data_IF_679926195527
#
_entry.id   IF_679926195527
#
_cell.length_a   1.000
_cell.length_b   1.000
_cell.length_c   1.000
_cell.angle_alpha   90.00
_cell.angle_beta   90.00
_cell.angle_gamma   90.00
#
_symmetry.space_group_name_H-M   'P 1'
#
loop_
_entity.id
_entity.type
_entity.pdbx_description
1 polymer ?
#
# COMPACT_ATOMS: atom_id res chain seq x y z
N UNK A 1 -7.76 -17.74 5.15
CA UNK A 1 -8.36 -18.44 6.40
C UNK A 1 -9.73 -17.65 7.37
N UNK A 2 -10.75 -18.33 7.71
CA UNK A 2 -10.94 -18.03 8.96
C UNK A 2 -10.58 -17.18 10.59
N UNK A 3 -10.86 -16.71 11.30
CA UNK A 3 -10.46 -16.75 12.82
C UNK A 3 -10.65 -17.96 13.56
N UNK A 4 -11.44 -18.44 13.53
CA UNK A 4 -12.14 -19.56 14.04
C UNK A 4 -11.21 -20.90 13.95
N UNK A 5 -10.81 -21.09 12.32
CA UNK A 5 -10.61 -22.04 12.21
C UNK A 5 -8.60 -21.79 12.49
N UNK A 6 -8.44 -20.54 12.04
CA UNK A 6 -7.00 -20.53 12.52
C UNK A 6 -6.51 -20.68 14.08
N UNK A 7 -7.37 -20.22 15.27
CA UNK A 7 -7.48 -20.36 16.18
C UNK A 7 -7.52 -22.07 16.68
N UNK A 8 -8.39 -22.62 15.58
CA UNK A 8 -8.49 -24.07 16.01
C UNK A 8 -7.17 -24.89 15.63
N UNK A 9 -6.48 -24.59 14.31
CA UNK A 9 -5.68 -24.70 14.04
C UNK A 9 -4.30 -24.41 15.20
N UNK A 10 -3.87 -23.70 15.72
CA UNK A 10 -2.67 -22.81 16.42
C UNK A 10 -3.06 -23.94 17.71
N UNK A 11 -4.37 -24.35 17.81
CA UNK A 11 -4.79 -25.14 19.29
C UNK A 11 -3.79 -26.20 19.49
N UNK A 12 -4.75 -27.08 18.01
CA UNK A 12 -4.15 -28.13 17.84
C UNK A 12 -3.02 -28.41 18.00
N UNK A 13 -2.05 -27.38 17.22
CA UNK A 13 -0.33 -27.37 16.82
C UNK A 13 0.28 -27.39 17.82
N UNK A 14 -0.17 -26.80 19.26
CA UNK A 14 -0.18 -26.75 20.62
C UNK A 14 -0.18 -27.69 21.44
N UNK A 15 -1.25 -29.19 21.07
CA UNK A 15 -1.73 -29.99 21.80
C UNK A 15 -2.76 -29.16 22.81
N UNK A 16 -3.56 -28.37 22.43
CA UNK A 16 -4.26 -28.10 23.73
C UNK A 16 -5.46 -28.46 23.39
N UNK A 17 -6.23 -28.63 24.28
CA UNK A 17 -7.75 -28.83 24.64
C UNK A 17 -8.64 -27.64 24.55
N UNK A 18 -9.53 -27.64 24.10
CA UNK A 18 -10.63 -26.39 23.88
C UNK A 18 -10.69 -26.15 25.64
N UNK A 19 -10.76 -26.83 26.54
CA UNK A 19 -10.75 -26.33 28.11
C UNK A 19 -9.50 -25.69 28.32
N UNK A 20 -8.61 -26.52 27.79
CA UNK A 20 -7.34 -25.73 28.22
C UNK A 20 -7.16 -24.53 28.02
N UNK A 21 -7.62 -24.22 26.27
CA UNK A 21 -7.35 -22.64 26.01
C UNK A 21 -8.12 -22.05 26.51
N UNK A 22 -9.58 -22.22 27.22
CA UNK A 22 -10.91 -21.77 27.79
C UNK A 22 -10.08 -20.95 29.35
N UNK A 23 -9.56 -22.12 30.09
CA UNK A 23 -9.52 -21.86 31.06
C UNK A 23 -8.18 -20.69 31.85
N UNK A 24 -8.45 -20.11 32.52
CA UNK A 24 -9.25 -19.82 33.49
C UNK A 24 -11.04 -19.22 33.82
N UNK A 25 -10.23 -18.35 32.44
CA UNK A 25 -11.52 -17.00 32.05
C UNK A 25 -12.90 -17.65 31.48
N UNK A 26 -12.74 -18.60 30.53
CA UNK A 26 -13.53 -18.87 29.21
C UNK A 26 -14.24 -20.52 29.73
N UNK A 27 -14.83 -20.80 28.89
CA UNK A 27 -15.67 -22.32 28.56
C UNK A 27 -14.83 -22.51 27.44
N UNK A 28 -15.09 -24.40 27.82
CA UNK A 28 -14.60 -24.90 26.35
C UNK A 28 -15.78 -24.76 25.38
N UNK A 29 -16.71 -24.59 25.84
CA UNK A 29 -18.24 -24.22 24.74
C UNK A 29 -18.01 -23.15 24.40
N UNK A 30 -17.59 -21.72 24.78
CA UNK A 30 -17.10 -20.71 24.18
C UNK A 30 -16.24 -20.59 23.31
N UNK A 31 -15.33 -21.40 23.45
CA UNK A 31 -13.95 -21.42 22.81
C UNK A 31 -14.52 -22.54 21.83
N UNK A 32 -15.30 -23.24 21.83
CA UNK A 32 -15.96 -24.17 20.31
C UNK A 32 -16.88 -23.43 19.42
N UNK A 33 -17.45 -22.25 20.31
CA UNK A 33 -18.47 -21.18 19.24
C UNK A 33 -17.60 -20.24 18.38
N UNK A 34 -16.32 -20.22 19.06
CA UNK A 34 -15.31 -19.00 18.51
C UNK A 34 -14.91 -19.81 17.05
N UNK A 35 -14.37 -21.18 17.38
CA UNK A 35 -13.57 -21.86 16.61
C UNK A 35 -14.85 -22.45 15.35
N UNK A 36 -15.86 -22.33 15.46
CA UNK A 36 -16.46 -22.88 14.47
C UNK A 36 -17.71 -21.81 14.10
N UNK A 37 -16.62 -20.10 14.27
CA UNK A 37 -17.31 -18.55 13.98
C UNK A 37 -18.46 -18.63 13.60
N UNK A 38 -19.46 -18.96 15.16
CA UNK A 38 -20.41 -18.76 16.10
C UNK A 38 -20.36 -17.48 16.51
N UNK A 39 -19.39 -17.12 17.52
CA UNK A 39 -18.72 -15.97 17.98
C UNK A 39 -18.00 -15.37 17.72
N UNK A 40 -17.58 -14.09 17.77
CA UNK A 40 -16.70 -13.20 17.45
C UNK A 40 -16.24 -12.99 18.84
N UNK A 41 -14.47 -13.08 18.61
CA UNK A 41 -13.73 -12.97 20.59
C UNK A 41 -14.45 -11.40 20.62
N UNK A 42 -14.34 -11.20 22.22
CA UNK A 42 -14.00 -9.84 22.43
C UNK A 42 -12.52 -9.57 22.37
N UNK A 43 -12.09 -8.28 22.27
CA UNK A 43 -10.50 -7.81 22.85
C UNK A 43 -9.86 -8.96 23.51
N UNK A 44 -10.52 -9.03 25.04
CA UNK A 44 -10.17 -9.50 25.84
C UNK A 44 -9.42 -11.07 26.10
N UNK A 45 -10.66 -11.80 25.24
CA UNK A 45 -10.75 -13.29 24.79
C UNK A 45 -9.85 -13.32 23.36
N UNK A 46 -9.76 -12.43 22.82
CA UNK A 46 -8.69 -12.44 21.74
C UNK A 46 -7.28 -12.50 22.44
N UNK A 47 -7.01 -11.44 23.58
CA UNK A 47 -5.62 -11.42 24.24
C UNK A 47 -5.78 -12.71 25.16
N UNK A 48 -6.51 -13.30 26.10
CA UNK A 48 -6.14 -14.78 26.41
C UNK A 48 -5.49 -15.87 25.51
N UNK A 49 -6.80 -15.83 24.34
CA UNK A 49 -6.39 -16.81 23.61
C UNK A 49 -4.85 -17.01 23.20
N UNK A 50 -4.27 -15.65 22.59
CA UNK A 50 -3.07 -15.01 22.14
C UNK A 50 -2.01 -15.35 23.07
N UNK A 51 -2.06 -15.32 24.52
CA UNK A 51 -1.49 -15.44 25.67
C UNK A 51 -1.11 -17.07 25.81
N UNK A 52 -2.23 -17.94 25.26
CA UNK A 52 -2.12 -19.19 26.12
C UNK A 52 -1.79 -20.09 24.99
N UNK A 53 -1.32 -19.47 23.67
CA UNK A 53 -1.18 -20.14 22.63
C UNK A 53 0.06 -19.59 21.82
N UNK A 54 0.94 -18.61 22.94
CA UNK A 54 2.16 -17.72 22.65
C UNK A 54 2.31 -17.06 21.31
N UNK A 55 1.13 -16.10 20.64
CA UNK A 55 0.96 -16.11 19.49
C UNK A 55 0.85 -14.30 19.58
N UNK A 56 1.30 -13.84 19.05
CA UNK A 56 0.61 -12.16 19.03
C UNK A 56 -0.88 -11.88 18.46
N UNK A 57 -1.32 -11.09 19.03
CA UNK A 57 -2.90 -10.83 18.94
C UNK A 57 -3.23 -10.78 17.57
N UNK A 58 -2.05 -9.88 16.91
CA UNK A 58 -2.04 -9.45 15.55
C UNK A 58 -2.35 -10.81 14.53
N UNK A 59 -1.34 -11.44 14.85
CA UNK A 59 -0.83 -12.68 14.46
C UNK A 59 -2.57 -13.97 14.11
N UNK A 60 -2.84 -14.09 15.10
CA UNK A 60 -3.93 -14.53 15.92
C UNK A 60 -5.26 -14.09 14.99
N UNK A 61 -5.05 -12.77 15.21
CA UNK A 61 -6.79 -11.94 14.83
C UNK A 61 -6.28 -12.16 12.69
N UNK A 62 -5.08 -12.02 12.45
CA UNK A 62 -4.88 -12.00 10.66
C UNK A 62 -4.34 -13.09 10.64
N UNK A 63 -3.75 -13.78 11.00
CA UNK A 63 -2.68 -14.57 10.44
C UNK A 63 -1.82 -13.94 9.82
N UNK A 64 -1.42 -12.96 9.44
CA UNK A 64 -0.49 -12.58 9.31
C UNK A 64 1.07 -12.82 9.83
N UNK A 65 2.13 -13.74 9.44
CA UNK A 65 3.22 -13.72 10.72
C UNK A 65 4.13 -12.44 11.00
N UNK A 66 4.14 -12.63 12.16
CA UNK A 66 5.25 -11.84 12.86
C UNK A 66 6.46 -10.64 11.93
N UNK A 67 5.77 -9.34 12.29
CA UNK A 67 6.97 -8.28 11.30
C UNK A 67 6.73 -8.18 9.74
N UNK A 68 5.27 -9.22 9.11
CA UNK A 68 4.91 -9.37 8.11
C UNK A 68 5.09 -8.09 6.85
N UNK A 69 4.27 -7.27 7.67
CA UNK A 69 4.23 -5.72 6.79
C UNK A 69 5.63 -4.66 7.36
N UNK A 70 6.29 -4.97 8.01
CA UNK A 70 7.49 -4.31 8.01
C UNK A 70 8.93 -5.11 6.79
N UNK A 71 8.44 -6.32 6.81
CA UNK A 71 9.23 -7.32 5.94
C UNK A 71 9.07 -6.59 4.50
N UNK A 72 7.99 -6.81 4.47
CA UNK A 72 7.50 -6.61 2.87
C UNK A 72 7.23 -5.17 2.45
N UNK A 73 7.83 -3.82 3.53
CA UNK A 73 8.48 -2.65 3.46
C UNK A 73 9.94 -2.60 3.03
N UNK A 74 10.70 -3.16 3.82
CA UNK A 74 12.13 -3.61 3.24
C UNK A 74 12.24 -4.55 2.20
N UNK A 75 11.40 -5.48 1.62
CA UNK A 75 11.53 -6.18 0.09
C UNK A 75 11.11 -4.71 -1.04
N UNK A 76 10.26 -4.23 -0.69
CA UNK A 76 9.72 -3.10 -1.86
C UNK A 76 10.46 -1.44 -1.79
N UNK A 77 11.42 -1.64 -0.75
CA UNK A 77 12.82 -0.51 -0.47
C UNK A 77 13.60 -1.20 -1.46
N UNK A 78 14.06 -2.73 -1.19
CA UNK A 78 15.08 -3.12 -1.54
C UNK A 78 15.04 -3.50 -3.68
N UNK A 79 13.60 -3.71 -4.08
CA UNK A 79 12.72 -3.81 -5.22
C UNK A 79 13.06 -2.29 -6.01
N UNK A 80 12.60 -1.29 -5.03
CA UNK A 80 13.37 0.29 -5.59
C UNK A 80 14.67 0.21 -6.42
N UNK A 81 15.36 0.03 -5.09
CA UNK A 81 16.55 -0.05 -5.90
C UNK A 81 17.14 -0.82 -7.07
N UNK A 82 16.33 -2.37 -6.79
CA UNK A 82 16.75 -2.62 -7.77
C UNK A 82 16.57 -2.28 -9.45
N UNK A 83 15.17 -1.41 -9.15
CA UNK A 83 14.86 -0.54 -10.80
C UNK A 83 15.47 0.35 -10.73
N UNK A 84 16.61 1.28 -10.04
CA UNK A 84 17.14 2.02 -9.92
C UNK A 84 18.73 1.73 -10.33
N UNK A 85 19.19 0.38 -10.07
CA UNK A 85 20.16 -0.44 -10.77
C UNK A 85 19.84 -0.71 -12.21
N UNK A 86 18.67 -0.45 -13.14
CA UNK A 86 18.85 -1.25 -14.19
C UNK A 86 18.15 -2.09 -14.11
N UNK A 87 18.10 -3.19 -13.15
CA UNK A 87 17.48 -4.29 -13.20
C UNK A 87 16.08 -4.52 -12.99
N UNK A 88 15.53 -4.49 -14.25
CA UNK A 88 14.20 -4.11 -14.28
C UNK A 88 13.39 -5.65 -14.32
N UNK A 89 14.04 -6.61 -14.71
CA UNK A 89 13.13 -8.21 -14.45
C UNK A 89 13.30 -8.88 -13.27
N UNK A 90 14.22 -8.68 -12.81
CA UNK A 90 14.67 -8.83 -11.26
C UNK A 90 13.55 -8.06 -10.42
N UNK A 91 13.06 -7.07 -10.23
CA UNK A 91 12.35 -5.92 -9.71
C UNK A 91 11.35 -5.83 -9.52
N UNK A 92 10.51 -6.70 -11.32
CA UNK A 92 9.14 -6.87 -11.80
C UNK A 92 8.77 -8.11 -10.73
N UNK A 93 9.69 -8.82 -10.40
CA UNK A 93 9.61 -10.53 -9.93
C UNK A 93 9.58 -10.00 -8.54
N UNK A 94 9.96 -9.54 -7.76
CA UNK A 94 9.73 -8.73 -6.72
C UNK A 94 8.67 -8.42 -6.38
N UNK A 95 8.54 -7.52 -6.90
CA UNK A 95 7.23 -6.37 -7.00
C UNK A 95 5.92 -7.79 -7.11
N UNK A 96 6.16 -8.24 -7.75
CA UNK A 96 4.90 -9.69 -8.16
C UNK A 96 4.80 -10.60 -6.84
N UNK A 97 6.02 -11.19 -6.23
CA UNK A 97 5.82 -11.78 -5.18
C UNK A 97 5.58 -10.53 -4.04
N UNK A 98 5.78 -9.59 -3.56
CA UNK A 98 5.32 -8.57 -2.57
C UNK A 98 4.13 -8.18 -2.99
N UNK A 99 3.49 -7.95 -3.86
CA UNK A 99 2.31 -7.75 -4.44
C UNK A 99 1.35 -9.17 -3.94
N UNK A 100 1.63 -10.14 -4.32
CA UNK A 100 0.76 -11.68 -3.94
C UNK A 100 0.57 -11.71 -2.38
N UNK A 101 1.91 -11.48 -1.94
CA UNK A 101 1.69 -11.88 -0.51
C UNK A 101 0.83 -10.23 0.67
N UNK A 102 1.18 -9.29 0.02
CA UNK A 102 0.50 -8.47 0.46
C UNK A 102 -1.09 -8.46 0.36
N UNK A 103 -1.57 -8.47 -1.01
CA UNK A 103 -2.91 -9.64 -1.65
C UNK A 103 -3.41 -10.39 -0.13
N UNK A 104 -2.66 -11.27 -0.39
CA UNK A 104 -3.59 -12.93 0.34
C UNK A 104 -3.60 -12.46 2.00
N UNK A 105 -3.28 -11.24 2.83
CA UNK A 105 -3.54 -10.75 3.90
C UNK A 105 -3.94 -9.43 4.13
N UNK A 106 -4.50 -9.09 3.13
CA UNK A 106 -5.19 -7.90 2.83
C UNK A 106 -3.96 -6.07 3.38
N UNK A 107 -3.11 -6.27 3.17
CA UNK A 107 -2.37 -5.28 3.22
C UNK A 107 -2.51 -4.39 2.10
N UNK A 108 -3.37 -4.04 1.90
CA UNK A 108 -3.91 -3.02 0.64
C UNK A 108 -2.74 -1.74 0.40
N UNK A 109 -2.35 -1.10 1.60
CA UNK A 109 -0.98 0.19 1.36
C UNK A 109 0.04 -0.75 0.76
N UNK A 110 0.56 -1.58 0.67
CA UNK A 110 1.36 -2.39 0.21
C UNK A 110 1.14 -2.97 -1.07
N UNK A 111 0.20 -3.85 -0.87
CA UNK A 111 -0.25 -3.82 -2.28
C UNK A 111 -0.29 -3.27 -3.57
N UNK A 112 -0.90 -1.66 -3.51
CA UNK A 112 -0.89 -0.60 -4.19
C UNK A 112 0.13 -0.11 -4.40
N UNK A 113 1.60 -0.48 -3.55
CA UNK A 113 2.73 0.23 -3.83
C UNK A 113 3.93 -0.90 -4.95
N UNK A 114 3.43 -2.11 -4.15
CA UNK A 114 3.66 -2.93 -5.39
C UNK A 114 3.71 -3.07 -6.72
N UNK A 115 2.11 -2.72 -7.02
CA UNK A 115 1.61 -2.77 -8.22
C UNK A 115 2.09 -1.49 -8.87
N UNK A 116 2.34 -0.28 -8.19
CA UNK A 116 2.69 1.18 -9.03
C UNK A 116 4.28 0.35 -8.87
N UNK A 117 5.30 -0.41 -8.73
CA UNK A 117 6.34 -0.63 -8.53
C UNK A 117 6.63 -1.76 -10.09
N UNK A 118 5.52 -2.59 -10.18
CA UNK A 118 5.44 -2.93 -11.38
C UNK A 118 5.20 -2.02 -12.36
N UNK A 119 4.53 -0.68 -12.25
CA UNK A 119 3.91 0.52 -13.45
C UNK A 119 5.22 1.18 -13.73
N UNK A 120 5.89 1.06 -12.97
CA UNK A 120 7.88 1.62 -13.15
C UNK A 120 8.34 0.91 -13.95
N UNK A 121 8.27 -0.54 -13.63
CA UNK A 121 9.33 -0.92 -14.56
C UNK A 121 8.43 -1.31 -15.55
N UNK A 122 7.08 -1.33 -16.19
CA UNK A 122 6.45 -1.59 -17.55
C UNK A 122 7.02 -0.32 -18.05
N UNK A 123 6.86 0.94 -17.33
CA UNK A 123 7.48 2.28 -17.82
C UNK A 123 9.03 2.20 -18.19
N UNK A 124 9.68 1.67 -17.81
CA UNK A 124 10.94 1.64 -18.01
C UNK A 124 11.36 0.53 -19.03
N UNK A 125 10.58 -0.50 -19.27
CA UNK A 125 10.82 -1.17 -20.80
C UNK A 125 9.65 -0.25 -22.05
N UNK A 126 8.87 0.65 -21.65
CA UNK A 126 8.56 1.28 -22.60
C UNK A 126 6.52 1.49 -23.09
N UNK A 127 6.82 0.01 -22.30
CA UNK A 127 4.97 0.20 -21.88
C UNK A 127 3.93 0.63 -21.14
N UNK A 128 3.55 1.80 -22.11
CA UNK A 128 3.54 2.94 -21.43
C UNK A 128 1.94 2.46 -20.98
N UNK A 129 1.30 1.59 -22.10
CA UNK A 129 -0.39 1.56 -22.02
C UNK A 129 -0.19 0.69 -20.60
N UNK A 130 0.49 -0.64 -20.52
CA UNK A 130 0.60 -1.08 -19.11
C UNK A 130 0.88 -0.61 -18.04
N UNK A 131 1.84 0.20 -18.14
CA UNK A 131 2.26 1.15 -17.09
C UNK A 131 0.83 1.89 -16.32
N UNK A 132 -0.28 2.99 -17.19
CA UNK A 132 -0.71 3.49 -17.02
C UNK A 132 -1.96 2.33 -16.34
N UNK A 133 -2.36 0.93 -16.54
CA UNK A 133 -3.23 0.51 -16.38
C UNK A 133 -2.83 -0.19 -14.81
N UNK A 134 -1.52 -0.54 -14.53
CA UNK A 134 -0.70 -0.65 -13.00
C UNK A 134 -0.75 0.50 -12.17
N UNK A 135 -1.17 1.74 -12.59
CA UNK A 135 -1.00 3.40 -12.08
C UNK A 135 -2.30 2.98 -11.53
N UNK A 136 -3.16 2.60 -12.48
CA UNK A 136 -4.69 3.12 -12.27
C UNK A 136 -5.21 2.01 -11.21
N UNK A 137 -4.94 0.53 -11.34
CA UNK A 137 -5.37 -0.46 -10.46
C UNK A 137 -4.69 -0.01 -8.92
N UNK A 138 -2.74 0.60 -8.82
CA UNK A 138 -2.88 1.26 -7.76
C UNK A 138 -3.41 2.20 -7.16
N UNK A 139 -4.21 3.29 -7.78
CA UNK A 139 -4.71 4.31 -7.50
C UNK A 139 -6.18 3.71 -7.01
N UNK A 140 -6.83 2.62 -7.10
CA UNK A 140 -8.15 2.12 -7.20
C UNK A 140 -7.97 1.45 -6.01
N UNK A 141 -7.17 0.67 -5.82
CA UNK A 141 -7.11 -0.38 -4.57
C UNK A 141 -6.65 0.63 -3.25
N UNK A 142 -6.31 2.25 -3.06
CA UNK A 142 -6.40 3.19 -2.40
C UNK A 142 -7.42 4.89 -1.98
N UNK A 143 -8.58 3.81 -3.07
CA UNK A 143 -9.98 4.80 -3.13
C UNK A 143 -10.04 5.47 -1.61
N UNK A 144 -10.54 4.68 -1.08
CA UNK A 144 -10.63 4.54 0.59
C UNK A 144 -10.28 5.25 0.99
N UNK A 145 -8.99 5.31 1.00
CA UNK A 145 -7.72 6.16 1.41
C UNK A 145 -7.69 7.37 1.72
N UNK A 146 -7.00 8.07 2.24
CA UNK A 146 -6.86 9.82 1.84
C UNK A 146 -6.04 9.99 0.78
N UNK A 147 -6.56 10.91 -0.35
CA UNK A 147 -5.84 11.76 -1.50
C UNK A 147 -4.41 11.47 -1.54
N UNK A 148 -3.61 11.82 -0.26
CA UNK A 148 -2.32 11.84 -0.27
C UNK A 148 -1.74 10.26 -0.69
N UNK A 149 -2.06 9.29 -0.40
CA UNK A 149 -1.85 7.75 -0.52
C UNK A 149 -2.05 7.55 -2.40
N UNK A 150 -2.81 8.00 -2.90
CA UNK A 150 -2.75 8.21 -4.19
C UNK A 150 -1.54 9.02 -4.98
N UNK A 151 -0.83 9.82 -4.84
CA UNK A 151 0.56 10.82 -5.09
C UNK A 151 0.54 10.31 -5.94
N UNK A 152 1.62 8.94 -5.61
CA UNK A 152 2.76 8.25 -6.44
C UNK A 152 1.94 7.44 -7.43
N UNK A 153 0.91 6.93 -7.71
CA UNK A 153 0.41 6.24 -8.79
C UNK A 153 -0.32 7.45 -9.95
N UNK A 154 -0.46 8.49 -9.22
CA UNK A 154 -1.40 9.40 -10.31
C UNK A 154 -0.36 10.36 -11.26
N UNK A 155 0.69 10.46 -9.92
CA UNK A 155 1.80 11.04 -11.07
C UNK A 155 2.98 10.29 -11.67
N UNK A 156 3.16 8.74 -11.94
CA UNK A 156 3.36 7.92 -12.63
C UNK A 156 2.20 7.85 -14.04
N UNK A 157 1.36 8.20 -13.64
CA UNK A 157 0.38 7.80 -14.78
C UNK A 157 0.40 9.26 -15.38
N UNK A 158 0.65 10.43 -15.40
CA UNK A 158 0.58 11.90 -15.82
C UNK A 158 1.63 11.63 -16.64
N UNK A 159 3.02 10.89 -15.61
CA UNK A 159 4.11 10.74 -16.15
C UNK A 159 4.10 10.25 -18.03
N UNK A 160 3.47 8.91 -17.73
CA UNK A 160 3.55 8.01 -19.29
C UNK A 160 2.29 8.76 -19.97
N UNK A 161 1.14 9.44 -19.60
CA UNK A 161 0.31 9.97 -20.62
C UNK A 161 0.83 11.25 -20.95
N UNK A 162 2.16 12.23 -20.69
CA UNK A 162 3.02 13.00 -20.90
C UNK A 162 3.76 12.18 -22.25
N UNK A 163 4.42 11.51 -21.80
CA UNK A 163 5.17 10.55 -22.96
C UNK A 163 4.43 10.26 -24.22
N UNK A 164 3.11 9.80 -23.67
CA UNK A 164 2.31 9.63 -25.43
C UNK A 164 1.68 10.74 -25.76
N UNK A 165 2.11 12.01 -25.14
CA UNK A 165 1.80 13.33 -26.13
C UNK A 165 0.35 13.74 -25.54
N UNK A 166 -0.29 13.29 -24.46
CA UNK A 166 -1.53 13.50 -23.95
C UNK A 166 -1.08 14.45 -22.66
N UNK A 167 -0.68 16.08 -23.15
CA UNK A 167 0.02 16.81 -21.90
C UNK A 167 -1.68 17.25 -21.24
N UNK A 168 -2.40 17.43 -22.49
CA UNK A 168 -3.74 17.83 -21.59
C UNK A 168 -4.14 17.30 -20.67
N UNK A 169 -4.57 16.18 -20.51
CA UNK A 169 -4.74 15.18 -19.66
C UNK A 169 -3.91 14.90 -18.58
N UNK A 170 -2.51 14.87 -18.82
CA UNK A 170 -1.37 14.72 -17.47
C UNK A 170 -1.75 15.99 -16.89
N UNK A 171 -1.90 17.37 -17.12
CA UNK A 171 -1.94 18.12 -16.36
C UNK A 171 -3.27 17.93 -15.79
N UNK A 172 -4.24 17.94 -16.52
CA UNK A 172 -5.38 17.74 -15.83
C UNK A 172 -5.74 16.91 -14.20
N UNK A 173 -4.82 15.64 -14.53
CA UNK A 173 -5.17 15.03 -13.45
C UNK A 173 -4.52 15.28 -12.07
N UNK A 174 -3.18 16.12 -12.65
CA UNK A 174 -2.02 16.74 -11.83
C UNK A 174 -3.46 17.75 -10.87
N UNK A 175 -3.40 18.18 -11.83
CA UNK A 175 -4.07 19.76 -10.93
C UNK A 175 -5.29 19.47 -9.90
N UNK A 176 -6.13 18.23 -10.69
CA UNK A 176 -7.40 18.27 -9.98
C UNK A 176 -6.85 17.26 -8.82
N UNK A 177 -5.79 16.72 -8.45
CA UNK A 177 -5.71 15.98 -7.18
C UNK A 177 -4.99 17.36 -6.43
N UNK A 178 -4.28 18.15 -6.81
CA UNK A 178 -3.66 19.03 -6.38
C UNK A 178 -4.39 20.14 -5.00
N UNK A 179 -5.63 20.23 -6.25
CA UNK A 179 -6.85 20.50 -5.62
C UNK A 179 -8.11 19.92 -4.35
N UNK A 180 -7.60 18.83 -4.27
CA UNK A 180 -7.96 18.11 -3.95
C UNK A 180 -7.49 18.28 -2.72
N UNK A 181 -6.14 17.68 -2.44
CA UNK A 181 -5.28 17.86 -1.26
C UNK A 181 -5.10 19.20 -0.73
N UNK A 182 -4.99 20.70 -1.59
CA UNK A 182 -5.29 21.84 -1.06
C UNK A 182 -6.76 22.20 -0.16
N UNK A 183 -7.56 22.17 -0.85
CA UNK A 183 -9.08 21.86 -0.73
C UNK A 183 -9.26 21.41 0.76
N UNK A 184 -9.08 19.68 1.08
CA UNK A 184 -8.74 19.29 2.25
C UNK A 184 -8.07 19.77 3.28
N UNK A 185 -7.30 20.90 3.60
CA UNK A 185 -6.03 21.12 4.04
C UNK A 185 -5.01 19.83 4.13
N UNK A 186 -5.22 18.71 3.05
CA UNK A 186 -3.77 17.68 3.31
C UNK A 186 -2.72 17.87 2.73
N UNK A 187 -1.74 18.95 3.92
CA UNK A 187 -0.77 20.08 3.31
C UNK A 187 0.44 18.85 3.86
N UNK A 188 0.18 17.42 3.38
CA UNK A 188 1.60 16.40 3.26
C UNK A 188 2.74 17.19 2.66
N UNK A 189 3.83 17.64 3.42
CA UNK A 189 4.62 18.35 2.50
C UNK A 189 5.55 17.68 1.32
N UNK A 190 5.58 16.11 1.19
CA UNK A 190 5.92 15.38 0.36
C UNK A 190 5.08 15.45 -0.49
N UNK A 191 3.60 14.80 -0.29
CA UNK A 191 2.72 14.81 -1.43
C UNK A 191 2.39 16.15 -2.13
N UNK A 192 2.70 17.06 -1.83
CA UNK A 192 2.75 18.26 -2.37
C UNK A 192 4.15 18.96 -3.40
N UNK A 193 5.13 18.36 -2.76
CA UNK A 193 6.39 18.51 -3.46
C UNK A 193 6.54 17.53 -4.48
N UNK A 194 5.85 16.56 -4.43
CA UNK A 194 5.69 14.81 -5.90
C UNK A 194 4.95 15.97 -6.81
N UNK A 195 3.79 16.27 -6.82
CA UNK A 195 2.52 16.72 -7.39
C UNK A 195 3.17 18.06 -8.27
N UNK A 196 3.96 18.44 -7.01
CA UNK A 196 4.51 19.99 -7.68
C UNK A 196 5.78 19.73 -9.04
N UNK A 197 6.45 18.78 -8.84
CA UNK A 197 7.61 18.27 -9.10
C UNK A 197 7.07 17.97 -10.85
N UNK A 198 5.54 17.13 -10.68
CA UNK A 198 5.34 16.17 -11.62
C UNK A 198 4.57 17.28 -12.69
N UNK A 199 4.29 18.11 -11.94
CA UNK A 199 3.24 19.34 -12.96
C UNK A 199 4.40 20.42 -14.06
N UNK A 200 5.71 19.75 -13.17
CA UNK A 200 6.29 21.15 -14.42
C UNK A 200 6.84 21.01 -15.57
N UNK A 201 7.11 19.50 -15.88
CA UNK A 201 7.27 18.68 -17.26
C UNK A 201 6.67 18.79 -18.03
N UNK A 202 4.94 18.28 -17.60
CA UNK A 202 3.84 18.83 -18.82
C UNK A 202 3.59 20.45 -19.37
N UNK A 203 3.62 21.36 -18.15
CA UNK A 203 3.90 22.77 -18.07
C UNK A 203 5.07 23.19 -18.90
N UNK A 204 5.90 22.80 -18.97
CA UNK A 204 7.32 23.45 -19.73
C UNK A 204 6.82 22.95 -21.35
N UNK A 205 6.29 21.73 -21.45
CA UNK A 205 6.19 20.96 -22.87
C UNK A 205 4.73 21.67 -23.26
N UNK A 206 3.98 22.01 -22.73
CA UNK A 206 2.71 22.86 -23.38
C UNK A 206 3.28 24.26 -23.17
N UNK A 207 4.11 24.89 -23.10
CA UNK A 207 4.60 26.43 -23.47
C UNK A 207 3.78 27.20 -22.38
N UNK A 208 3.36 26.52 -21.33
CA UNK A 208 3.14 27.08 -20.13
C UNK A 208 4.46 27.46 -18.60
N UNK A 209 5.31 28.38 -19.59
CA UNK A 209 6.28 28.90 -18.76
C UNK A 209 6.31 29.10 -17.20
N UNK A 210 5.32 29.75 -17.43
CA UNK A 210 4.91 31.22 -16.22
C UNK A 210 5.04 29.69 -15.49
N UNK A 211 3.11 28.86 -15.29
CA UNK A 211 3.26 27.21 -14.47
C UNK A 211 4.36 27.06 -14.04
N UNK A 212 4.88 26.28 -14.97
CA UNK A 212 5.97 25.53 -15.09
C UNK A 212 7.29 26.13 -14.09
N UNK A 213 7.32 27.98 -14.05
CA UNK A 213 8.41 28.30 -13.00
C UNK A 213 7.82 28.29 -11.75
N UNK A 214 6.23 28.81 -11.36
CA UNK A 214 5.94 28.77 -10.18
C UNK A 214 5.68 27.45 -9.55
N UNK A 215 5.24 26.66 -10.67
CA UNK A 215 5.15 24.70 -9.84
C UNK A 215 6.53 24.01 -9.12
N UNK A 216 7.94 24.61 -10.19
CA UNK A 216 9.16 24.58 -9.43
C UNK A 216 9.31 25.16 -8.23
N UNK A 217 9.17 26.52 -8.23
CA UNK A 217 9.15 27.40 -6.75
C UNK A 217 8.64 26.87 -5.61
N UNK A 218 7.48 26.68 -5.94
CA UNK A 218 6.75 25.73 -4.47
C UNK A 218 7.30 24.24 -4.18
N UNK A 219 7.76 23.52 -4.85
CA UNK A 219 8.53 22.05 -4.99
C UNK A 219 9.48 22.76 -4.51
N UNK A 220 10.41 23.33 -4.78
CA UNK A 220 11.47 23.52 -3.77
C UNK A 220 11.34 24.16 -2.48
N UNK A 221 10.54 24.96 -2.54
CA UNK A 221 9.97 25.96 -0.99
C UNK A 221 9.43 24.53 -0.41
N UNK A 222 9.46 23.53 -0.65
CA UNK A 222 8.61 22.00 0.33
C UNK A 222 9.89 21.21 0.45
N UNK A 223 11.13 21.52 -0.29
CA UNK A 223 12.00 20.23 0.36
C UNK A 223 12.70 20.37 1.63
N UNK A 224 13.07 21.68 2.16
CA UNK A 224 13.29 21.43 3.64
C UNK A 224 12.38 20.66 4.14
N UNK A 225 11.12 20.71 4.16
CA UNK A 225 10.02 19.92 5.26
C UNK A 225 9.45 18.44 4.47
N UNK A 226 9.98 18.30 3.46
CA UNK A 226 9.81 17.09 3.16
C UNK A 226 10.94 15.61 3.81
N UNK A 227 11.07 15.14 4.57
CA UNK A 227 11.60 14.11 5.20
C UNK A 227 10.70 12.95 5.46
#
# INVERSE_FOLDING_TARGET
MSFGQRLKQLRIQRGQTQRQLAEPVYTDAYVSAVEAGRRTPSAEALHHFAQKLEVGEEELLTGRPPDFAARLELDLQAARRTVSAGQIEAAQASFTQISTEAKAFDVVRLEARAEHGKGLCAMSKGDLEGAIALFEGAAELLQDEPATARVDAVAAKATCLRRMGDLRYAIYLLENLLETLERRGLSDPNSLLKIYASLVPPYFDSGAYTQAATAAQKALQLVPRAS
#
